data_IF_700542369212
#
_entry.id   IF_700542369212
#
_cell.length_a   1.000
_cell.length_b   1.000
_cell.length_c   1.000
_cell.angle_alpha   90.00
_cell.angle_beta   90.00
_cell.angle_gamma   90.00
#
_symmetry.space_group_name_H-M   'P 1'
#
loop_
_entity.id
_entity.type
_entity.pdbx_description
1 polymer ?
#
# COMPACT_ATOMS: atom_id res chain seq x y z
N UNK A 1 -15.37 -5.92 -15.30
CA UNK A 1 -13.92 -5.37 -14.94
C UNK A 1 -13.56 -5.55 -13.56
N UNK A 2 -12.28 -6.51 -14.06
CA UNK A 2 -12.12 -6.64 -12.88
C UNK A 2 -11.24 -5.48 -11.71
N UNK A 3 -11.62 -5.53 -10.81
CA UNK A 3 -11.69 -4.95 -9.11
C UNK A 3 -10.32 -5.41 -8.06
N UNK A 4 -9.43 -3.96 -8.01
CA UNK A 4 -8.37 -3.92 -7.01
C UNK A 4 -8.82 -3.46 -5.89
N UNK A 5 -8.52 -3.91 -4.41
CA UNK A 5 -8.25 -3.55 -3.31
C UNK A 5 -7.19 -3.07 -2.61
N UNK A 6 -7.92 -2.16 -1.77
CA UNK A 6 -6.31 -1.18 -1.44
C UNK A 6 -6.80 -1.00 0.26
N UNK A 7 -6.06 -0.69 1.22
CA UNK A 7 -5.81 -0.53 2.27
C UNK A 7 -5.48 1.10 2.60
N UNK A 8 -6.70 2.11 3.12
CA UNK A 8 -6.16 3.67 3.16
C UNK A 8 -6.22 3.68 4.89
N UNK A 9 -5.63 5.13 4.84
CA UNK A 9 -5.93 5.63 5.94
C UNK A 9 -6.02 6.97 6.17
N UNK A 10 -6.95 7.52 6.98
CA UNK A 10 -7.32 8.46 6.87
C UNK A 10 -7.82 9.27 7.84
N UNK A 11 -7.20 10.61 8.45
CA UNK A 11 -7.38 11.36 9.70
C UNK A 11 -8.49 12.27 9.45
N UNK A 12 -9.81 12.05 10.60
CA UNK A 12 -10.96 13.22 10.14
C UNK A 12 -10.48 14.18 11.44
N UNK A 13 -11.23 14.78 10.83
CA UNK A 13 -11.66 16.26 11.13
C UNK A 13 -12.22 16.12 12.77
N UNK A 14 -12.71 14.76 12.99
CA UNK A 14 -13.79 14.43 14.34
C UNK A 14 -12.31 14.12 15.17
N UNK A 15 -11.12 13.90 15.15
CA UNK A 15 -10.00 13.68 15.73
C UNK A 15 -9.76 11.72 15.92
N UNK A 16 -10.18 11.25 14.78
CA UNK A 16 -10.41 10.20 14.64
C UNK A 16 -9.13 9.52 13.10
N UNK A 17 -8.11 7.96 13.54
CA UNK A 17 -7.55 7.33 12.30
C UNK A 17 -8.60 6.38 11.82
N UNK A 18 -8.83 6.51 10.93
CA UNK A 18 -9.62 5.19 10.28
C UNK A 18 -8.89 4.80 9.35
N UNK A 19 -8.73 3.39 8.83
CA UNK A 19 -8.55 2.37 8.25
C UNK A 19 -9.51 1.63 7.57
N UNK A 20 -9.68 1.32 6.10
CA UNK A 20 -10.54 1.13 5.56
C UNK A 20 -9.85 0.36 3.94
N UNK A 21 -10.90 -0.26 3.38
CA UNK A 21 -10.72 -0.82 2.31
C UNK A 21 -11.44 -0.44 1.03
N UNK A 22 -10.80 0.20 0.03
CA UNK A 22 -10.90 0.90 -1.04
C UNK A 22 -10.66 -0.31 -2.34
N UNK A 23 -12.14 -0.01 -2.97
CA UNK A 23 -11.52 -1.12 -4.34
C UNK A 23 -12.67 0.37 -5.28
N UNK A 24 -11.39 -0.35 -6.76
CA UNK A 24 -10.96 0.71 -7.53
C UNK A 24 -10.85 -0.35 -8.88
N UNK A 25 -11.21 0.03 -10.02
CA UNK A 25 -10.88 -0.62 -11.51
C UNK A 25 -9.46 -1.05 -11.45
N UNK A 26 -8.42 -2.25 -11.86
CA UNK A 26 -7.09 -2.43 -11.98
C UNK A 26 -7.11 -1.43 -13.17
N UNK A 27 -5.88 -0.49 -13.16
CA UNK A 27 -5.50 0.58 -14.28
C UNK A 27 -4.65 -0.66 -15.22
N UNK A 28 -4.57 0.35 -16.44
CA UNK A 28 -4.19 -0.31 -17.57
C UNK A 28 -2.50 0.64 -18.29
N UNK A 29 -1.40 -0.57 -17.97
CA UNK A 29 -0.02 0.41 -18.11
C UNK A 29 0.20 0.95 -19.15
N UNK A 30 0.27 2.77 -18.95
CA UNK A 30 1.11 3.08 -20.12
C UNK A 30 1.91 2.22 -20.54
N UNK A 31 3.13 3.21 -21.74
CA UNK A 31 4.02 2.68 -22.81
C UNK A 31 5.18 1.74 -21.85
N UNK A 32 5.26 2.57 -21.18
CA UNK A 32 6.90 2.56 -19.69
C UNK A 32 6.44 1.40 -18.66
N UNK A 33 4.80 1.76 -18.35
CA UNK A 33 4.44 1.18 -16.71
C UNK A 33 4.48 -0.30 -17.12
N UNK A 34 4.50 -0.78 -15.75
CA UNK A 34 3.83 -2.54 -15.65
C UNK A 34 2.98 -2.83 -14.79
N UNK A 35 1.90 -3.67 -14.54
CA UNK A 35 0.94 -3.70 -13.94
C UNK A 35 1.61 -4.57 -12.83
N UNK A 36 1.63 -4.57 -11.72
CA UNK A 36 2.23 -5.77 -10.84
C UNK A 36 0.53 -6.43 -9.86
N UNK A 37 0.95 -7.22 -9.87
CA UNK A 37 -0.23 -8.37 -8.77
C UNK A 37 0.97 -8.18 -7.63
N UNK A 38 0.65 -7.44 -6.17
CA UNK A 38 1.25 -7.40 -5.16
C UNK A 38 1.12 -9.25 -4.63
N UNK A 39 1.84 -9.87 -4.19
CA UNK A 39 1.89 -11.02 -3.76
C UNK A 39 2.36 -10.98 -2.51
N UNK A 40 3.81 -9.96 -2.25
CA UNK A 40 3.87 -9.86 -0.38
C UNK A 40 3.99 -8.80 -0.41
N UNK A 41 4.32 -8.06 0.90
CA UNK A 41 4.35 -6.97 1.55
C UNK A 41 4.47 -6.82 2.94
N UNK A 42 6.15 -6.45 3.63
CA UNK A 42 6.40 -6.45 4.99
C UNK A 42 5.47 -5.19 5.40
N UNK A 43 5.23 -5.72 6.70
CA UNK A 43 4.86 -4.39 7.96
C UNK A 43 6.16 -3.90 8.60
N UNK A 44 6.71 -2.77 8.26
CA UNK A 44 7.74 -1.91 8.55
C UNK A 44 7.67 -1.33 9.53
N UNK A 45 8.34 -1.01 10.61
CA UNK A 45 8.40 -0.23 11.50
C UNK A 45 7.53 1.66 11.11
N UNK A 46 7.86 1.92 9.84
CA UNK A 46 7.74 2.72 9.17
C UNK A 46 6.17 2.88 8.93
N UNK A 47 5.73 2.16 8.58
CA UNK A 47 4.42 1.58 7.82
C UNK A 47 3.28 1.73 8.95
N UNK A 48 3.62 1.56 10.41
CA UNK A 48 2.61 2.04 11.88
C UNK A 48 2.54 3.49 11.43
N UNK A 49 3.47 4.14 10.82
CA UNK A 49 3.74 5.65 10.57
C UNK A 49 2.24 6.12 10.28
N UNK A 50 2.24 5.45 9.21
CA UNK A 50 1.30 5.76 8.08
C UNK A 50 -0.60 5.28 7.99
N UNK A 51 -0.28 3.75 9.25
CA UNK A 51 -1.18 3.31 9.69
C UNK A 51 -2.06 3.55 10.56
N UNK A 52 -1.47 3.94 11.85
CA UNK A 52 -1.93 4.03 13.27
C UNK A 52 -1.56 6.06 13.38
N UNK A 53 -0.51 6.34 12.84
CA UNK A 53 0.12 7.44 13.29
C UNK A 53 0.69 7.23 14.96
N UNK A 54 1.78 8.21 15.27
CA UNK A 54 2.50 8.12 16.35
C UNK A 54 1.06 8.98 17.79
N UNK A 55 0.21 9.06 16.79
CA UNK A 55 -1.08 10.50 17.46
C UNK A 55 -2.01 9.40 18.02
N UNK A 56 -2.23 7.81 17.53
CA UNK A 56 -3.25 6.90 17.93
C UNK A 56 -3.09 6.66 19.03
N UNK A 57 -4.59 6.35 19.36
CA UNK A 57 -4.36 5.68 20.72
C UNK A 57 -5.40 4.50 20.78
N UNK A 58 -4.34 3.59 21.04
CA UNK A 58 -4.95 2.18 20.45
C UNK A 58 -5.54 1.45 21.41
N UNK A 59 -5.56 2.06 22.48
CA UNK A 59 -7.00 1.56 23.74
C UNK A 59 -8.33 1.23 22.99
N UNK A 60 -8.37 2.84 22.38
CA UNK A 60 -9.64 3.33 21.87
C UNK A 60 -9.70 2.79 19.98
N UNK A 61 -8.84 1.30 19.97
CA UNK A 61 -9.69 0.34 18.81
C UNK A 61 -10.65 -0.05 18.46
N UNK A 62 -11.62 0.10 17.39
CA UNK A 62 -13.04 -0.11 17.42
C UNK A 62 -13.22 -0.91 16.20
N UNK A 63 -13.77 -1.48 15.60
CA UNK A 63 -14.08 -1.63 13.74
C UNK A 63 -15.50 -2.07 13.59
N UNK A 64 -15.94 -1.16 12.45
CA UNK A 64 -17.13 -1.44 12.31
C UNK A 64 -17.29 -1.99 10.74
N UNK A 65 -18.31 -2.04 10.58
CA UNK A 65 -18.95 -3.03 8.97
C UNK A 65 -18.61 -4.23 9.12
N UNK A 66 -18.21 -5.33 7.92
CA UNK A 66 -17.79 -5.95 7.57
C UNK A 66 -17.25 -6.40 6.44
N UNK A 67 -16.60 -7.47 5.92
CA UNK A 67 -16.24 -7.60 4.49
C UNK A 67 -15.58 -7.01 4.20
N UNK A 68 -15.98 -6.18 2.52
CA UNK A 68 -15.14 -4.80 2.64
C UNK A 68 -15.73 -3.03 2.97
N UNK A 69 -16.68 -3.56 3.68
CA UNK A 69 -16.91 -1.72 4.16
C UNK A 69 -16.13 -1.88 5.76
N UNK A 70 -15.34 -2.92 5.68
CA UNK A 70 -14.78 -2.88 7.13
C UNK A 70 -14.14 -1.87 7.70
N UNK A 71 -14.48 -1.09 8.51
CA UNK A 71 -13.51 0.16 9.44
C UNK A 71 -13.30 0.53 10.41
N UNK A 72 -11.82 0.45 10.71
CA UNK A 72 -11.33 -0.14 11.96
C UNK A 72 -10.99 1.71 12.65
N UNK A 73 -11.19 2.41 13.68
CA UNK A 73 -11.05 3.51 14.42
C UNK A 73 -10.63 3.41 14.97
N UNK A 74 -9.38 4.93 15.34
CA UNK A 74 -8.94 4.69 16.87
C UNK A 74 -9.06 6.16 17.00
N UNK A 75 -8.70 7.05 17.81
CA UNK A 75 -9.33 8.19 18.52
C UNK A 75 -7.65 8.51 18.15
N UNK A 76 -7.57 10.00 17.70
CA UNK A 76 -6.05 10.94 18.11
C UNK A 76 -6.17 11.22 19.89
N UNK A 77 -4.62 11.14 20.26
CA UNK A 77 -4.95 12.06 21.35
C UNK A 77 -4.63 13.03 21.11
N UNK A 78 -5.57 14.00 21.88
CA UNK A 78 -6.33 15.61 21.87
C UNK A 78 -4.58 16.47 21.79
N UNK A 79 -3.31 16.57 22.27
CA UNK A 79 -2.23 17.26 22.66
C UNK A 79 -1.73 16.81 21.25
N UNK A 80 -2.08 15.93 20.39
CA UNK A 80 -1.72 15.93 18.66
C UNK A 80 -2.27 16.26 17.74
N UNK A 81 -3.40 16.31 17.78
CA UNK A 81 -4.47 16.65 16.58
C UNK A 81 -3.44 17.98 15.74
N UNK A 82 -3.09 18.61 16.59
CA UNK A 82 -2.31 20.12 15.56
C UNK A 82 -0.87 19.10 14.80
N UNK A 83 -0.16 18.08 14.69
CA UNK A 83 0.86 17.49 14.76
C UNK A 83 -0.27 16.60 13.00
N UNK A 84 -1.42 16.00 13.12
CA UNK A 84 -1.98 15.83 12.19
C UNK A 84 -2.65 16.13 10.98
N UNK A 85 -2.73 18.21 11.52
CA UNK A 85 -3.10 19.16 10.18
C UNK A 85 -3.00 18.42 9.04
N UNK A 86 -1.59 18.04 8.61
CA UNK A 86 -1.29 18.05 7.08
C UNK A 86 -2.12 16.83 6.55
N UNK A 87 -2.51 15.87 7.20
CA UNK A 87 -2.99 14.08 6.99
C UNK A 87 -4.19 14.74 7.14
N UNK A 88 -4.89 15.92 7.62
CA UNK A 88 -6.84 16.03 7.62
C UNK A 88 -7.59 15.84 6.62
N UNK A 89 -8.39 14.90 6.62
CA UNK A 89 -9.03 14.56 5.52
C UNK A 89 -8.86 13.92 4.23
N UNK A 90 -7.60 13.78 4.19
CA UNK A 90 -6.76 12.82 3.33
C UNK A 90 -6.51 11.73 3.38
N UNK A 91 -7.32 10.59 2.79
CA UNK A 91 -7.51 9.36 2.57
C UNK A 91 -5.97 9.09 1.82
N UNK A 92 -5.15 7.77 2.51
CA UNK A 92 -3.61 8.52 1.78
C UNK A 92 -3.54 6.59 1.75
N UNK A 93 -2.65 5.94 0.58
CA UNK A 93 -2.45 4.72 0.27
C UNK A 93 -1.90 4.27 1.35
N UNK A 94 -1.32 3.31 1.75
CA UNK A 94 -0.51 2.94 2.53
C UNK A 94 0.45 1.71 2.19
N UNK A 95 1.74 1.60 3.35
CA UNK A 95 2.47 0.30 2.78
C UNK A 95 3.95 0.90 1.66
N UNK A 96 5.21 0.59 2.36
CA UNK A 96 6.05 1.34 2.23
C UNK A 96 7.12 0.78 0.62
N UNK A 97 7.13 -0.83 1.15
CA UNK A 97 7.74 -1.30 0.07
C UNK A 97 6.65 -3.11 -0.22
N UNK A 98 7.02 -4.03 -0.97
CA UNK A 98 6.58 -5.03 -1.64
C UNK A 98 7.06 -5.84 -2.46
N UNK A 99 6.56 -6.45 -3.29
CA UNK A 99 6.99 -7.67 -4.47
C UNK A 99 5.65 -8.29 -5.00
N UNK A 100 5.89 -8.78 -5.96
CA UNK A 100 4.56 -9.42 -6.93
C UNK A 100 5.46 -9.58 -7.87
N UNK A 101 4.28 -10.13 -8.87
CA UNK A 101 4.79 -10.01 -10.34
C UNK A 101 4.07 -9.80 -11.14
N UNK A 102 4.88 -9.32 -12.69
CA UNK A 102 4.35 -8.45 -13.39
C UNK A 102 3.53 -8.75 -14.53
N UNK A 103 2.12 -8.47 -14.08
CA UNK A 103 0.82 -9.09 -15.18
C UNK A 103 0.76 -8.80 -16.13
N UNK A 104 0.61 -7.46 -16.57
CA UNK A 104 0.81 -6.99 -17.68
C UNK A 104 1.79 -5.71 -17.77
N UNK A 105 1.93 -4.98 -18.93
CA UNK A 105 2.91 -4.23 -19.18
C UNK A 105 2.64 -3.19 -20.75
N UNK A 106 2.83 -2.09 -20.31
CA UNK A 106 3.48 -1.35 -22.03
C UNK A 106 4.23 -1.80 -22.69
N UNK A 107 3.66 -1.08 -23.95
CA UNK A 107 4.34 -1.71 -25.56
C UNK A 107 6.01 -1.60 -25.12
N UNK A 108 6.45 -0.92 -24.57
CA UNK A 108 7.98 -0.89 -24.50
C UNK A 108 8.84 -1.68 -23.31
N UNK A 109 7.54 -2.51 -22.62
CA UNK A 109 8.74 -3.36 -21.19
C UNK A 109 7.81 -4.45 -21.35
N UNK A 110 7.22 -5.29 -22.66
CA UNK A 110 6.72 -6.00 -22.33
C UNK A 110 7.56 -7.22 -22.06
N UNK A 111 8.65 -8.04 -22.27
CA UNK A 111 9.46 -8.41 -21.77
C UNK A 111 9.90 -8.75 -20.12
N UNK A 112 8.97 -7.57 -19.40
CA UNK A 112 9.38 -7.47 -18.27
C UNK A 112 7.82 -8.75 -17.69
N UNK A 113 6.91 -9.09 -18.46
CA UNK A 113 6.09 -9.76 -17.96
C UNK A 113 6.18 -11.08 -17.23
N UNK A 114 6.46 -11.53 -16.70
CA UNK A 114 6.08 -12.64 -15.58
C UNK A 114 7.47 -12.55 -14.75
N UNK A 115 7.89 -11.70 -14.73
CA UNK A 115 9.09 -11.56 -13.79
C UNK A 115 8.58 -11.00 -12.25
N UNK A 116 9.38 -11.42 -11.57
CA UNK A 116 8.94 -11.09 -10.04
C UNK A 116 9.71 -9.63 -9.57
N UNK A 117 9.18 -8.82 -9.09
CA UNK A 117 9.94 -7.30 -8.72
C UNK A 117 9.81 -7.33 -7.20
N UNK A 118 10.48 -6.72 -7.04
CA UNK A 118 10.64 -5.49 -5.56
C UNK A 118 10.04 -4.18 -5.72
N UNK A 119 9.70 -3.22 -5.37
CA UNK A 119 9.95 -2.01 -5.42
C UNK A 119 9.39 -1.80 -3.85
N UNK A 120 9.85 -0.10 -3.59
CA UNK A 120 9.52 0.87 -2.59
C UNK A 120 8.75 1.54 -3.30
N UNK A 121 8.12 2.91 -2.64
CA UNK A 121 7.78 4.53 -2.79
C UNK A 121 6.03 4.24 -2.21
N UNK A 122 5.58 3.59 -1.61
CA UNK A 122 4.13 3.62 -0.96
C UNK A 122 3.12 2.61 -1.92
N UNK A 123 2.06 2.37 -0.90
CA UNK A 123 0.96 1.76 -1.62
C UNK A 123 0.59 0.22 -1.86
N UNK A 124 1.75 -0.02 -1.23
CA UNK A 124 2.32 -1.49 -1.08
C UNK A 124 1.40 -2.22 -1.37
N UNK A 125 0.31 -1.81 0.18
CA UNK A 125 -1.15 -2.37 0.97
C UNK A 125 -2.06 -2.63 0.01
N UNK A 126 -1.85 -3.42 -1.46
CA UNK A 126 -2.71 -3.59 -2.40
C UNK A 126 -2.39 -4.36 -3.28
N UNK A 127 -4.02 -4.65 -3.58
CA UNK A 127 -3.74 -6.01 -4.60
C UNK A 127 -2.68 -5.74 -5.94
N UNK A 128 -3.29 -4.50 -6.52
CA UNK A 128 -2.19 -4.13 -7.86
C UNK A 128 -1.64 -3.06 -7.91
N UNK A 129 -0.61 -3.04 -8.36
CA UNK A 129 0.25 -1.42 -8.72
C UNK A 129 0.55 -1.47 -10.11
N UNK A 130 0.20 -0.04 -10.42
CA UNK A 130 0.72 0.48 -12.01
C UNK A 130 1.91 1.10 -11.60
N UNK A 131 2.63 0.75 -12.08
CA UNK A 131 4.19 2.09 -11.75
C UNK A 131 4.84 1.62 -13.18
N UNK A 132 5.79 3.28 -13.12
CA UNK A 132 7.44 3.03 -14.10
C UNK A 132 7.83 1.44 -13.92
N UNK A 133 8.40 0.84 -14.89
CA UNK A 133 8.92 0.10 -14.89
C UNK A 133 10.44 0.08 -14.31
N UNK A 134 11.18 1.11 -14.74
CA UNK A 134 12.34 1.67 -13.97
C UNK A 134 11.69 2.04 -12.61
N UNK A 135 11.12 1.67 -12.15
CA UNK A 135 10.62 2.12 -10.45
C UNK A 135 11.08 0.62 -9.68
N UNK A 136 10.81 -0.31 -10.90
CA UNK A 136 10.84 -2.08 -10.42
C UNK A 136 12.35 -2.16 -10.35
N UNK A 137 12.66 -3.18 -9.21
CA UNK A 137 13.93 -3.97 -8.90
C UNK A 137 13.67 -5.57 -9.36
N UNK A 138 14.16 -5.24 -10.96
CA UNK A 138 13.54 -7.51 -11.01
C UNK A 138 14.87 -8.38 -10.58
N UNK A 139 14.17 -9.24 -9.81
CA UNK A 139 14.77 -10.47 -9.22
C UNK A 139 15.18 -11.06 -10.18
N UNK A 140 16.31 -12.15 -9.46
CA UNK A 140 16.86 -13.25 -10.83
C UNK A 140 15.80 -14.14 -10.49
N UNK A 141 15.75 -14.80 -11.56
CA UNK A 141 14.83 -16.12 -11.78
C UNK A 141 14.83 -17.25 -10.81
N UNK A 142 13.29 -17.06 -9.91
CA UNK A 142 13.15 -18.18 -9.27
C UNK A 142 12.92 -17.85 -7.76
N UNK A 143 13.50 -16.35 -7.84
CA UNK A 143 12.95 -15.61 -6.69
C UNK A 143 11.33 -15.58 -6.32
N UNK A 144 10.93 -15.65 -5.46
CA UNK A 144 9.50 -15.98 -4.71
C UNK A 144 9.25 -14.38 -4.29
N UNK A 145 8.17 -13.83 -4.37
CA UNK A 145 7.73 -12.58 -4.20
C UNK A 145 7.98 -12.13 -2.17
N UNK A 146 7.49 -13.21 -1.41
CA UNK A 146 7.70 -13.34 -0.15
C UNK A 146 9.25 -12.91 -0.20
N UNK A 147 10.29 -13.52 -0.57
CA UNK A 147 12.28 -13.29 -0.33
C UNK A 147 12.19 -11.56 -0.78
N UNK A 148 11.68 -11.07 -2.07
CA UNK A 148 11.98 -9.62 -2.70
C UNK A 148 11.27 -8.93 -1.72
N UNK A 149 10.23 -9.01 -0.86
CA UNK A 149 9.13 -7.80 -0.73
C UNK A 149 10.27 -7.12 0.52
N UNK A 150 11.33 -7.42 1.26
CA UNK A 150 12.00 -6.64 2.29
C UNK A 150 13.47 -6.04 1.76
N UNK A 151 13.26 -5.75 -0.28
CA UNK A 151 14.48 -5.65 -0.34
C UNK A 151 14.97 -4.00 0.08
N UNK A 152 14.13 -3.18 0.55
CA UNK A 152 14.63 -1.46 0.34
C UNK A 152 14.20 -1.22 1.47
N UNK A 153 13.36 -1.55 2.71
CA UNK A 153 13.45 -0.61 3.98
C UNK A 153 13.87 -1.36 5.05
N UNK A 154 13.70 -2.67 5.27
CA UNK A 154 14.76 -3.72 5.78
C UNK A 154 15.37 -4.69 5.24
N UNK A 155 16.18 -4.34 4.59
CA UNK A 155 17.07 -5.72 3.58
C UNK A 155 17.18 -6.53 4.89
N UNK A 156 16.99 -7.96 5.16
CA UNK A 156 17.71 -9.32 6.01
C UNK A 156 19.26 -9.37 5.22
#
# INVERSE_FOLDING_TARGET
MSNSKEIRSLVTNQGNIELSIKTSEIPTPLADEVLIKVEAAPINPSDLGLLLSFAADISSISTSGSGDEIVTTMRIHPALMNAMKPRLDQSMQVGNEGAGVIVDAGENVKDLIGKTVGLAGGAMYSQYRCVPAASCLVMDEGTLPAEAASSFVNPL
#
